data_IF_953865644831
#
_entry.id   IF_953865644831
#
_cell.length_a   1.000
_cell.length_b   1.000
_cell.length_c   1.000
_cell.angle_alpha   90.00
_cell.angle_beta   90.00
_cell.angle_gamma   90.00
#
_symmetry.space_group_name_H-M   'P 1'
#
loop_
_entity.id
_entity.type
_entity.pdbx_description
1 polymer ?
#
# COMPACT_ATOMS: atom_id res chain seq x y z
N UNK A 1 20.88 -22.80 -17.78
CA UNK A 1 19.53 -22.37 -17.45
C UNK A 1 19.61 -21.85 -16.33
N UNK A 2 18.61 -20.84 -15.59
CA UNK A 2 19.27 -19.79 -14.96
C UNK A 2 17.56 -20.21 -14.54
N UNK A 3 17.71 -20.69 -13.10
CA UNK A 3 16.83 -20.65 -12.29
C UNK A 3 15.88 -19.45 -12.05
N UNK A 4 14.84 -19.17 -12.13
CA UNK A 4 13.59 -18.48 -12.04
C UNK A 4 13.11 -18.96 -10.52
N UNK A 5 14.14 -17.65 -9.40
CA UNK A 5 13.62 -17.67 -8.12
C UNK A 5 12.38 -17.16 -9.00
N UNK A 6 11.48 -17.98 -7.47
CA UNK A 6 10.00 -17.23 -7.19
C UNK A 6 9.84 -16.36 -6.83
N UNK A 7 9.22 -15.52 -7.43
CA UNK A 7 9.14 -14.40 -6.73
C UNK A 7 7.84 -14.41 -5.51
N UNK A 8 8.24 -14.37 -4.30
CA UNK A 8 6.75 -14.57 -3.04
C UNK A 8 6.30 -13.24 -3.45
N UNK A 9 5.54 -13.28 -3.66
CA UNK A 9 4.50 -11.81 -3.67
C UNK A 9 3.90 -11.90 -2.18
N UNK A 10 4.49 -10.97 -1.22
CA UNK A 10 4.10 -10.71 0.21
C UNK A 10 2.39 -11.42 0.23
N UNK A 11 2.35 -11.94 0.77
CA UNK A 11 0.50 -12.54 0.97
C UNK A 11 0.14 -11.70 1.60
N UNK A 12 -1.22 -10.72 0.84
CA UNK A 12 -1.84 -9.77 1.41
C UNK A 12 -2.60 -9.82 2.65
N UNK A 13 -2.30 -11.20 2.96
CA UNK A 13 -2.70 -12.06 4.02
C UNK A 13 -2.43 -11.48 5.79
N UNK A 14 -1.28 -10.90 6.04
CA UNK A 14 -0.62 -10.39 6.98
C UNK A 14 -1.07 -9.03 7.58
N UNK A 15 -1.05 -7.92 6.70
CA UNK A 15 -1.95 -6.90 7.00
C UNK A 15 -3.73 -7.31 7.26
N UNK A 16 -4.02 -8.33 6.03
CA UNK A 16 -5.48 -8.11 6.38
C UNK A 16 -5.99 -8.87 7.83
N UNK A 17 -4.85 -9.88 8.36
CA UNK A 17 -4.86 -10.47 9.43
C UNK A 17 -4.82 -9.91 10.47
N UNK A 18 -4.22 -8.92 10.51
CA UNK A 18 -4.37 -7.69 11.37
C UNK A 18 -5.09 -6.59 11.83
N UNK A 19 -5.91 -6.75 10.47
CA UNK A 19 -7.18 -5.63 10.46
C UNK A 19 -8.41 -6.54 11.12
N UNK A 20 -8.44 -7.66 11.24
CA UNK A 20 -9.62 -8.44 11.67
C UNK A 20 -9.42 -8.84 13.43
N UNK A 21 -8.66 -8.27 14.25
CA UNK A 21 -8.09 -8.64 15.57
C UNK A 21 -8.27 -7.14 16.07
N UNK A 22 -8.47 -5.52 15.35
CA UNK A 22 -8.60 -4.42 16.06
C UNK A 22 -9.97 -3.98 15.89
N UNK A 23 -10.81 -4.28 16.69
CA UNK A 23 -12.20 -3.33 15.90
C UNK A 23 -11.72 -1.80 15.28
N UNK A 24 -11.16 -2.36 14.86
CA UNK A 24 -11.56 -0.65 13.15
C UNK A 24 -13.08 -1.06 12.75
N UNK A 25 -13.33 -0.09 12.03
CA UNK A 25 -14.49 -0.36 11.52
C UNK A 25 -14.87 -0.68 9.86
N UNK A 26 -15.46 -0.94 9.25
CA UNK A 26 -15.32 -1.35 7.51
C UNK A 26 -15.01 -0.16 7.20
N UNK A 27 -14.96 0.74 6.83
CA UNK A 27 -14.91 2.12 6.19
C UNK A 27 -13.06 2.13 6.57
N UNK A 28 -12.75 2.32 8.42
CA UNK A 28 -11.07 1.91 7.93
C UNK A 28 -10.67 0.78 7.50
N UNK A 29 -11.11 -0.31 7.19
CA UNK A 29 -10.39 -1.78 6.74
C UNK A 29 -10.37 -1.19 4.83
N UNK A 30 -11.47 -0.50 4.33
CA UNK A 30 -11.52 -0.39 3.15
C UNK A 30 -9.98 0.98 2.75
N UNK A 31 -9.91 1.63 3.67
CA UNK A 31 -9.00 2.81 3.45
C UNK A 31 -7.35 1.70 3.22
N UNK A 32 -7.97 0.53 4.33
CA UNK A 32 -6.40 0.07 4.64
C UNK A 32 -6.10 -1.08 3.19
N UNK A 33 -7.41 -1.29 2.77
CA UNK A 33 -7.24 -2.08 1.25
C UNK A 33 -7.05 -1.34 0.38
N UNK A 34 -7.70 -0.03 0.31
CA UNK A 34 -7.32 0.77 -0.70
C UNK A 34 -5.54 0.84 -0.76
N UNK A 35 -4.92 1.38 0.27
CA UNK A 35 -3.03 1.46 0.68
C UNK A 35 -2.57 0.00 -0.05
N UNK A 36 -3.13 -1.09 0.59
CA UNK A 36 -2.49 -2.12 0.25
C UNK A 36 -2.66 -2.32 -1.93
N UNK A 37 -3.96 -1.83 -2.07
CA UNK A 37 -3.93 -1.92 -3.80
C UNK A 37 -3.41 -0.88 -4.20
N UNK A 38 -3.24 0.20 -3.90
CA UNK A 38 -1.97 1.05 -4.71
C UNK A 38 -0.67 0.37 -4.70
N UNK A 39 -0.25 -0.28 -3.26
CA UNK A 39 1.56 -0.88 -3.38
C UNK A 39 1.64 -1.64 -4.58
N UNK A 40 0.03 -2.56 -4.71
CA UNK A 40 0.55 -3.64 -5.61
C UNK A 40 -0.09 -2.95 -7.31
N UNK A 41 0.00 -1.88 -7.13
CA UNK A 41 -0.54 -0.98 -8.34
C UNK A 41 1.15 -0.64 -8.85
N UNK A 42 1.85 -0.40 -7.94
CA UNK A 42 3.25 0.17 -8.29
C UNK A 42 4.17 -0.62 -8.34
N UNK A 43 4.16 -1.70 -8.03
CA UNK A 43 4.37 -3.34 -7.95
C UNK A 43 4.78 -3.81 -9.61
N UNK A 44 3.18 -3.94 -9.91
CA UNK A 44 2.55 -4.23 -11.74
C UNK A 44 2.97 -3.32 -12.36
N UNK A 45 3.65 -1.52 -12.33
CA UNK A 45 3.90 -0.88 -13.21
C UNK A 45 5.34 -1.67 -13.19
N UNK A 46 6.15 -1.47 -11.97
CA UNK A 46 7.84 -1.24 -12.29
C UNK A 46 8.31 -2.65 -12.76
N UNK A 47 7.10 -4.02 -12.67
CA UNK A 47 7.54 -5.19 -13.12
C UNK A 47 7.15 -5.13 -14.21
N UNK A 48 5.96 -4.92 -14.62
CA UNK A 48 5.85 -4.26 -16.21
C UNK A 48 6.76 -3.69 -17.16
N UNK A 49 7.49 -2.59 -16.65
CA UNK A 49 8.16 -1.60 -17.21
C UNK A 49 9.62 -2.32 -17.22
N UNK A 50 9.97 -3.01 -16.56
CA UNK A 50 11.06 -3.85 -16.55
C UNK A 50 11.17 -5.11 -17.16
N UNK A 51 10.33 -5.94 -17.35
CA UNK A 51 10.16 -7.01 -18.62
C UNK A 51 10.42 -6.16 -19.96
N UNK A 52 9.89 -4.85 -20.25
CA UNK A 52 10.59 -4.41 -21.52
C UNK A 52 11.32 -3.96 -22.15
N UNK A 53 11.91 -3.56 -20.90
CA UNK A 53 13.38 -2.57 -20.62
C UNK A 53 14.46 -3.11 -19.34
N UNK A 54 14.67 -4.32 -19.81
CA UNK A 54 15.73 -5.19 -18.92
C UNK A 54 16.80 -4.47 -18.47
N UNK A 55 17.15 -3.97 -19.45
CA UNK A 55 19.12 -3.29 -19.49
C UNK A 55 18.67 -2.08 -18.58
N UNK A 56 17.59 -1.37 -18.18
CA UNK A 56 17.60 -0.23 -17.79
C UNK A 56 17.45 -0.20 -15.96
N UNK A 57 17.37 -1.54 -15.71
CA UNK A 57 17.04 -1.83 -14.43
C UNK A 57 18.28 -1.33 -13.66
N UNK A 58 19.54 -1.66 -14.00
CA UNK A 58 20.93 -0.92 -13.45
C UNK A 58 21.62 0.39 -13.71
N UNK A 59 20.32 0.91 -14.65
CA UNK A 59 21.31 2.14 -14.66
C UNK A 59 19.82 3.47 -13.96
N UNK A 60 20.85 4.41 -13.23
CA UNK A 60 20.30 5.73 -12.60
C UNK A 60 18.32 5.73 -13.53
N UNK A 61 17.71 4.91 -14.11
CA UNK A 61 16.22 5.51 -15.11
C UNK A 61 15.44 5.81 -14.27
N UNK A 62 15.43 7.01 -14.17
CA UNK A 62 14.68 8.56 -13.50
C UNK A 62 13.44 8.50 -14.22
N UNK A 63 12.64 7.73 -15.18
CA UNK A 63 11.80 7.41 -15.92
C UNK A 63 10.76 7.10 -14.87
N UNK A 64 11.19 5.93 -14.10
CA UNK A 64 9.45 6.09 -13.15
C UNK A 64 9.62 6.99 -11.85
N UNK A 65 10.48 7.57 -11.62
CA UNK A 65 10.56 8.44 -10.94
C UNK A 65 9.48 9.47 -10.43
N UNK A 66 9.03 10.03 -11.24
CA UNK A 66 7.90 10.88 -11.54
C UNK A 66 6.19 9.83 -11.02
N UNK A 67 6.27 8.46 -11.54
CA UNK A 67 5.38 7.49 -10.92
C UNK A 67 5.50 7.32 -9.57
N UNK A 68 7.12 7.11 -9.29
CA UNK A 68 6.87 7.03 -7.63
C UNK A 68 7.04 8.05 -6.84
N UNK A 69 7.46 9.22 -7.63
CA UNK A 69 6.47 10.51 -6.71
C UNK A 69 5.21 10.35 -6.40
N UNK A 70 4.25 10.40 -7.28
CA UNK A 70 3.14 10.48 -7.32
C UNK A 70 2.64 9.15 -6.26
N UNK A 71 2.76 8.33 -6.68
CA UNK A 71 2.77 7.34 -5.72
C UNK A 71 2.92 7.27 -3.94
N UNK A 72 3.89 7.93 -3.84
CA UNK A 72 3.95 8.31 -2.16
C UNK A 72 3.53 8.95 -2.46
N UNK A 73 3.14 10.37 -2.90
CA UNK A 73 1.93 11.46 -2.25
C UNK A 73 0.96 10.46 -2.08
N UNK A 74 0.17 9.56 -2.95
CA UNK A 74 -0.81 9.19 -2.81
C UNK A 74 -1.11 7.84 -1.63
N UNK A 75 0.14 7.26 -1.26
CA UNK A 75 0.21 6.69 0.03
C UNK A 75 0.41 7.36 1.02
N UNK A 76 0.98 8.80 0.98
CA UNK A 76 0.89 9.73 2.11
C UNK A 76 -0.55 9.86 2.50
N UNK A 77 -1.27 10.85 1.57
CA UNK A 77 -2.54 10.92 1.56
C UNK A 77 -3.54 10.17 2.18
N UNK A 78 -3.29 8.71 1.71
CA UNK A 78 -4.16 7.47 2.25
C UNK A 78 -4.14 7.15 3.75
N UNK A 79 -2.61 7.33 4.18
CA UNK A 79 -1.98 6.95 5.37
C UNK A 79 -2.74 8.52 6.26
N UNK A 80 -2.65 9.24 6.30
CA UNK A 80 -3.54 10.60 6.72
C UNK A 80 -4.84 10.45 7.01
N UNK A 81 -5.77 10.07 6.01
CA UNK A 81 -7.26 9.48 5.33
C UNK A 81 -7.79 8.16 6.90
N UNK A 82 -6.54 7.45 6.40
CA UNK A 82 -6.58 6.11 7.76
C UNK A 82 -6.70 6.79 9.35
N UNK A 83 -5.77 7.60 9.04
CA UNK A 83 -5.24 8.26 10.59
C UNK A 83 -6.60 9.08 11.16
N UNK A 84 -6.94 9.91 10.50
CA UNK A 84 -7.86 10.58 10.49
C UNK A 84 -9.45 10.27 10.99
N UNK A 85 -9.74 8.66 10.11
CA UNK A 85 -10.75 8.30 10.81
C UNK A 85 -10.73 7.20 11.73
N UNK A 86 -9.42 7.22 12.65
CA UNK A 86 -9.13 6.55 13.49
C UNK A 86 -9.00 7.41 14.65
N UNK A 87 -8.71 8.35 14.57
CA UNK A 87 -8.65 9.43 15.26
C UNK A 87 -9.53 9.96 15.68
N UNK A 88 -11.01 9.82 15.02
CA UNK A 88 -12.33 10.49 15.18
C UNK A 88 -12.84 9.52 15.93
N UNK A 89 -12.71 8.09 15.92
CA UNK A 89 -13.32 6.97 16.41
C UNK A 89 -12.83 7.10 17.78
N UNK A 90 -11.54 7.43 18.08
CA UNK A 90 -11.05 7.09 19.13
C UNK A 90 -11.73 8.41 20.50
N UNK A 91 -11.76 9.89 19.57
CA UNK A 91 -12.44 10.35 20.22
C UNK A 91 -13.83 10.42 21.00
N UNK A 92 -14.59 9.63 19.85
CA UNK A 92 -16.10 9.17 19.77
C UNK A 92 -16.26 8.17 21.19
N UNK A 93 -15.60 6.98 21.09
CA UNK A 93 -15.67 6.34 22.18
C UNK A 93 -14.50 6.74 23.82
N UNK A 94 -14.26 8.01 23.56
CA UNK A 94 -14.20 8.77 24.59
C UNK A 94 -15.88 9.38 25.20
N UNK A 95 -16.25 9.82 24.62
CA UNK A 95 -17.10 11.00 24.78
C UNK A 95 -18.59 10.18 24.78
N UNK A 96 -18.43 8.68 24.78
CA UNK A 96 -19.49 7.92 24.98
C UNK A 96 -19.87 7.68 26.56
N UNK A 97 -19.02 8.03 27.47
CA UNK A 97 -19.09 8.22 29.29
C UNK A 97 -20.05 9.31 29.50
N UNK A 98 -21.06 9.28 29.38
CA UNK A 98 -21.83 10.52 30.40
C UNK A 98 -23.00 9.81 30.46
#
# INVERSE_FOLDING_TARGET
>A
MKEFKDYKVPSTNEMMSNAENIKISEETKNLIKCRALLSGLYEYVVNSYAIVFPDTIDIKDETLDKFKDAHNRLDYELLNLIRDVVEERTLDSKYKEL
#
